data_IF_458578491888
#
_entry.id   IF_458578491888
#
_cell.length_a   1.000
_cell.length_b   1.000
_cell.length_c   1.000
_cell.angle_alpha   90.00
_cell.angle_beta   90.00
_cell.angle_gamma   90.00
#
_symmetry.space_group_name_H-M   'P 1'
#
loop_
_entity.id
_entity.type
_entity.pdbx_description
1 polymer ?
#
# COMPACT_ATOMS: atom_id res chain seq x y z
N UNK A 1 4.89 -9.31 -8.15
CA UNK A 1 4.47 -8.23 -7.49
C UNK A 1 3.15 -7.49 -7.39
N UNK A 2 2.14 -7.59 -8.43
CA UNK A 2 0.94 -7.01 -8.55
C UNK A 2 0.00 -7.77 -7.50
N UNK A 3 0.11 -8.66 -7.12
CA UNK A 3 -0.61 -9.65 -5.95
C UNK A 3 -0.04 -9.06 -4.76
N UNK A 4 0.84 -8.27 -4.39
CA UNK A 4 1.17 -7.70 -2.80
C UNK A 4 0.89 -6.17 -2.90
N UNK A 5 0.48 -5.91 -4.00
CA UNK A 5 0.21 -3.95 -4.23
C UNK A 5 -1.40 -4.57 -3.62
N UNK A 6 -1.99 -5.44 -4.68
CA UNK A 6 -3.31 -5.61 -4.46
C UNK A 6 -4.21 -6.32 -2.61
N UNK A 7 -2.93 -6.78 -2.42
CA UNK A 7 -3.14 -7.38 -1.17
C UNK A 7 -2.97 -5.98 -0.20
N UNK A 8 -2.27 -5.12 -0.23
CA UNK A 8 -1.84 -4.09 0.50
C UNK A 8 -3.17 -2.45 -0.15
N UNK A 9 -3.37 -2.49 -1.13
CA UNK A 9 -4.50 -1.62 -1.15
C UNK A 9 -5.94 -2.64 -0.59
N UNK A 10 -6.00 -3.87 -0.45
CA UNK A 10 -7.15 -4.40 0.33
C UNK A 10 -6.79 -4.29 1.72
N UNK A 11 -5.55 -4.07 2.33
CA UNK A 11 -5.61 -3.44 3.83
C UNK A 11 -5.74 -2.49 3.62
N UNK A 12 -5.89 -1.37 3.02
CA UNK A 12 -6.13 -0.10 3.06
C UNK A 12 -7.45 -0.16 2.98
N UNK A 13 -8.17 -0.69 2.42
CA UNK A 13 -9.94 -0.47 2.32
C UNK A 13 -10.41 -1.39 3.65
N UNK A 14 -9.57 -2.23 4.29
CA UNK A 14 -10.36 -2.88 5.38
C UNK A 14 -10.41 -1.67 6.01
N UNK A 15 -9.12 -1.24 6.42
CA UNK A 15 -8.46 0.11 7.74
C UNK A 15 -9.78 0.81 7.50
N UNK A 16 -9.99 1.27 6.30
CA UNK A 16 -11.46 2.50 5.81
C UNK A 16 -12.85 2.09 6.63
N UNK A 17 -12.77 0.72 6.43
CA UNK A 17 -13.99 -0.20 6.58
C UNK A 17 -13.83 -0.27 8.84
N UNK A 18 -13.17 -0.20 8.95
CA UNK A 18 -12.92 -0.19 10.04
C UNK A 18 -12.71 0.59 10.94
N UNK A 19 -14.08 1.80 10.80
CA UNK A 19 -13.30 3.32 10.97
C UNK A 19 -13.71 3.14 12.73
N UNK A 20 -13.19 4.61 13.28
CA UNK A 20 -13.08 4.98 14.68
C UNK A 20 -14.66 5.28 15.21
N UNK A 21 -15.50 5.65 14.51
CA UNK A 21 -16.87 6.21 14.62
C UNK A 21 -17.42 5.08 15.71
N UNK A 22 -17.27 3.63 15.22
CA UNK A 22 -17.97 2.69 16.07
C UNK A 22 -17.88 3.06 17.34
N UNK A 23 -16.90 3.37 17.94
CA UNK A 23 -16.18 3.67 19.04
C UNK A 23 -16.68 4.85 20.11
N UNK A 24 -17.55 6.03 19.66
CA UNK A 24 -18.09 6.59 20.04
C UNK A 24 -19.35 6.12 21.53
N UNK A 25 -19.91 5.39 21.43
CA UNK A 25 -20.79 4.98 22.71
C UNK A 25 -19.79 4.25 23.54
N UNK A 26 -18.61 4.02 23.03
CA UNK A 26 -17.75 3.16 24.25
C UNK A 26 -16.95 4.59 24.90
N UNK A 27 -16.42 5.47 24.38
CA UNK A 27 -15.59 6.83 24.50
C UNK A 27 -17.13 7.64 25.30
N UNK A 28 -17.95 7.71 24.95
CA UNK A 28 -19.14 8.56 25.75
C UNK A 28 -18.20 10.36 25.81
N UNK A 29 -19.11 11.20 26.50
CA UNK A 29 -18.33 12.29 26.43
C UNK A 29 -17.25 12.91 27.08
N UNK A 30 -16.50 11.95 28.10
CA UNK A 30 -15.04 12.07 29.00
C UNK A 30 -13.93 12.21 27.79
N UNK A 31 -14.06 11.03 27.00
CA UNK A 31 -13.32 10.50 26.07
C UNK A 31 -13.25 11.15 24.15
N UNK A 32 -13.72 12.07 24.29
CA UNK A 32 -14.34 13.13 23.15
C UNK A 32 -12.45 13.29 22.46
N UNK A 33 -11.77 13.96 23.51
CA UNK A 33 -10.70 14.18 23.25
C UNK A 33 -9.58 12.88 22.49
N UNK A 34 -9.96 12.09 23.33
CA UNK A 34 -9.04 10.14 22.65
C UNK A 34 -9.65 10.24 21.43
N UNK A 35 -11.07 9.84 21.37
CA UNK A 35 -11.65 9.57 20.12
C UNK A 35 -11.06 10.15 18.66
N UNK A 36 -11.17 11.70 19.01
CA UNK A 36 -10.42 12.69 18.08
C UNK A 36 -8.99 12.38 17.61
N UNK A 37 -8.43 12.30 18.53
CA UNK A 37 -7.01 12.10 17.90
C UNK A 37 -6.68 10.63 17.88
N UNK A 38 -7.42 9.62 18.31
CA UNK A 38 -7.57 8.30 17.87
C UNK A 38 -7.62 8.24 15.95
N UNK A 39 -8.99 8.82 15.86
CA UNK A 39 -9.70 9.10 14.79
C UNK A 39 -8.67 9.72 13.50
N UNK A 40 -7.84 11.10 14.10
CA UNK A 40 -6.76 11.64 13.25
C UNK A 40 -5.90 10.47 13.25
N UNK A 41 -5.26 10.29 13.96
CA UNK A 41 -4.41 8.72 13.66
C UNK A 41 -4.82 7.41 12.63
N UNK A 42 -5.95 7.10 13.02
CA UNK A 42 -6.29 5.97 12.71
C UNK A 42 -6.50 6.19 11.18
N UNK A 43 -7.17 8.01 10.21
CA UNK A 43 -7.31 8.80 8.73
C UNK A 43 -5.78 8.51 8.58
N UNK A 44 -4.67 8.97 9.69
CA UNK A 44 -3.32 9.17 8.81
C UNK A 44 -2.48 8.10 8.57
N UNK A 45 -3.04 6.62 9.51
CA UNK A 45 -2.60 5.53 9.15
C UNK A 45 -3.30 4.90 7.81
N UNK A 46 -4.05 5.10 7.54
CA UNK A 46 -5.13 4.60 6.24
C UNK A 46 -4.48 5.58 5.22
N UNK A 47 -4.14 6.69 4.87
CA UNK A 47 -3.76 7.30 4.09
C UNK A 47 -1.78 6.67 3.70
N UNK A 48 -1.52 6.41 4.64
CA UNK A 48 0.11 5.28 4.54
C UNK A 48 0.01 4.30 4.08
N UNK A 49 -1.01 3.82 4.60
CA UNK A 49 -0.78 2.30 3.58
C UNK A 49 -1.17 2.43 2.55
N UNK A 50 -2.47 3.06 1.84
CA UNK A 50 -2.70 3.97 0.76
C UNK A 50 -1.05 4.08 -0.60
N UNK A 51 -0.28 5.29 0.15
CA UNK A 51 0.66 5.40 -0.02
C UNK A 51 1.81 4.15 -0.39
N UNK A 52 1.26 3.05 0.47
CA UNK A 52 2.12 1.89 0.52
C UNK A 52 2.23 1.28 -0.66
N UNK A 53 0.77 0.74 -0.97
CA UNK A 53 0.14 0.04 -1.94
C UNK A 53 0.81 0.61 -3.64
N UNK A 54 0.74 1.87 -3.39
CA UNK A 54 1.09 2.83 -5.09
C UNK A 54 2.68 2.22 -5.22
N UNK A 55 3.58 3.12 -3.62
CA UNK A 55 4.71 2.36 -3.64
C UNK A 55 4.92 1.05 -4.19
N UNK A 56 4.47 -0.13 -3.70
CA UNK A 56 4.57 -1.62 -4.10
C UNK A 56 4.69 -1.98 -5.42
N UNK A 57 3.44 -1.16 -6.07
CA UNK A 57 2.79 -1.25 -7.60
C UNK A 57 3.75 -0.63 -8.20
N UNK A 58 4.45 0.53 -8.15
CA UNK A 58 5.43 0.94 -8.98
C UNK A 58 6.31 0.61 -8.84
N UNK A 59 7.06 -0.21 -7.31
CA UNK A 59 8.61 -1.26 -7.51
C UNK A 59 8.13 -2.08 -8.80
N UNK A 60 7.06 -3.17 -8.27
CA UNK A 60 6.50 -3.97 -9.05
C UNK A 60 6.67 -4.02 -10.73
N UNK A 61 6.38 -2.58 -11.59
CA UNK A 61 6.16 -2.17 -12.63
C UNK A 61 8.14 -2.11 -12.55
N UNK A 62 8.48 -1.33 -12.03
CA UNK A 62 10.20 -1.12 -12.69
C UNK A 62 10.72 -2.60 -12.17
N UNK A 63 10.40 -3.17 -11.59
CA UNK A 63 11.27 -4.68 -11.19
C UNK A 63 10.94 -5.68 -12.91
N UNK A 64 9.84 -5.66 -13.09
CA UNK A 64 9.02 -6.49 -14.59
C UNK A 64 9.78 -5.98 -15.76
N UNK A 65 9.95 -4.61 -15.63
CA UNK A 65 10.89 -3.61 -16.73
C UNK A 65 12.25 -3.93 -16.64
N UNK A 66 12.77 -3.87 -15.80
CA UNK A 66 14.26 -4.18 -15.66
C UNK A 66 14.64 -5.74 -15.89
N UNK A 67 13.86 -6.53 -15.37
CA UNK A 67 13.84 -7.93 -16.01
C UNK A 67 13.55 -8.43 -17.32
N UNK A 68 12.78 -7.67 -17.88
CA UNK A 68 12.70 -7.66 -19.94
C UNK A 68 13.96 -6.99 -20.54
N UNK A 69 14.48 -5.86 -19.99
CA UNK A 69 15.64 -5.21 -19.97
C UNK A 69 17.18 -6.25 -19.99
N UNK A 70 17.08 -6.93 -18.75
CA UNK A 70 17.92 -7.54 -18.72
C UNK A 70 17.98 -9.26 -20.00
N UNK A 71 16.34 -9.58 -20.33
CA UNK A 71 16.42 -10.42 -21.27
C UNK A 71 16.66 -10.49 -22.59
N UNK A 72 16.42 -9.63 -22.91
CA UNK A 72 16.97 -8.10 -23.94
C UNK A 72 18.44 -8.82 -23.65
N UNK A 73 19.23 -7.92 -23.02
CA UNK A 73 20.32 -7.69 -23.19
C UNK A 73 20.98 -8.68 -23.24
N UNK A 74 20.65 -9.95 -22.83
CA UNK A 74 21.55 -11.20 -22.65
C UNK A 74 20.89 -11.75 -24.51
N UNK A 75 19.89 -11.53 -25.29
CA UNK A 75 19.61 -11.98 -26.16
C UNK A 75 20.43 -11.55 -27.07
N UNK A 76 20.85 -10.02 -26.99
CA UNK A 76 21.45 -9.55 -28.06
C UNK A 76 23.17 -9.65 -27.87
N UNK A 77 23.71 -9.41 -26.37
CA UNK A 77 25.16 -9.83 -26.50
C UNK A 77 25.19 -11.86 -26.82
N UNK A 78 24.40 -12.49 -26.84
CA UNK A 78 24.17 -13.90 -26.72
C UNK A 78 24.34 -14.04 -28.68
N UNK A 79 23.62 -12.98 -29.40
CA UNK A 79 23.47 -13.18 -31.10
C UNK A 79 24.90 -12.45 -31.41
N UNK A 80 25.85 -11.67 -30.96
CA UNK A 80 27.03 -10.88 -31.59
C UNK A 80 28.24 -11.59 -31.12
N UNK A 81 28.06 -13.17 -30.20
CA UNK A 81 29.06 -13.93 -30.20
C UNK A 81 28.56 -15.11 -30.78
N UNK A 82 27.81 -15.41 -31.49
CA UNK A 82 27.77 -16.43 -32.78
C UNK A 82 28.00 -16.00 -34.11
#
# INVERSE_FOLDING_TARGET
MGAAAAQVATAAAATTACGPAVLTPVFGLIGTEFLAAFTGVHSAHGAAVGRLAETVASLGAAASASSAAYDLADAQTAASLM
#
